data_IF_118237169931
#
_entry.id   IF_118237169931
#
_cell.length_a   1.000
_cell.length_b   1.000
_cell.length_c   1.000
_cell.angle_alpha   90.00
_cell.angle_beta   90.00
_cell.angle_gamma   90.00
#
_symmetry.space_group_name_H-M   'P 1'
#
loop_
_entity.id
_entity.type
_entity.pdbx_description
1 polymer ?
#
# COMPACT_ATOMS: atom_id res chain seq x y z
N UNK A 1 -17.09 8.23 -22.47
CA UNK A 1 -15.94 7.88 -22.50
C UNK A 1 -15.28 8.11 -23.92
N UNK A 2 -14.03 8.77 -23.97
CA UNK A 2 -12.92 8.64 -24.48
C UNK A 2 -12.08 7.88 -24.56
N UNK A 3 -12.63 6.57 -25.37
CA UNK A 3 -11.73 5.30 -25.93
C UNK A 3 -10.54 5.45 -27.04
N UNK A 4 -8.95 5.61 -26.31
CA UNK A 4 -8.18 5.27 -27.23
C UNK A 4 -7.80 3.89 -27.88
N UNK A 5 -8.25 3.54 -28.56
CA UNK A 5 -7.71 1.89 -29.41
C UNK A 5 -6.62 1.95 -30.07
N UNK A 6 -5.94 1.07 -29.51
CA UNK A 6 -4.46 0.49 -30.49
C UNK A 6 -4.94 -0.35 -30.93
N UNK A 7 -4.28 -0.56 -31.63
CA UNK A 7 -4.43 -1.76 -33.04
C UNK A 7 -3.81 -3.10 -32.31
N UNK A 8 -4.27 -4.09 -32.73
CA UNK A 8 -4.48 -5.38 -31.70
C UNK A 8 -2.17 -6.33 -31.97
N UNK A 9 -2.09 -5.17 -32.45
CA UNK A 9 -0.22 -6.01 -32.13
C UNK A 9 0.14 -5.14 -31.01
N UNK A 10 1.64 -5.89 -30.75
CA UNK A 10 2.39 -5.40 -29.35
C UNK A 10 2.48 -3.60 -29.59
N UNK A 11 1.98 -3.07 -28.49
CA UNK A 11 1.92 -1.37 -28.18
C UNK A 11 3.49 -1.18 -28.45
N UNK A 12 3.53 -0.23 -29.17
CA UNK A 12 5.02 0.54 -30.04
C UNK A 12 5.35 1.43 -28.97
N UNK A 13 7.09 1.15 -28.58
CA UNK A 13 7.45 1.78 -27.55
C UNK A 13 6.96 2.78 -26.66
N UNK A 14 7.08 3.75 -28.17
CA UNK A 14 6.46 5.41 -27.70
C UNK A 14 5.36 5.91 -27.05
N UNK A 15 4.18 4.95 -27.50
CA UNK A 15 2.75 4.54 -26.78
C UNK A 15 2.88 4.13 -25.89
N UNK A 16 3.14 2.94 -25.42
CA UNK A 16 3.93 2.14 -23.77
C UNK A 16 4.28 3.19 -23.12
N UNK A 17 5.00 4.11 -23.49
CA UNK A 17 5.89 4.86 -22.70
C UNK A 17 4.83 6.20 -22.01
N UNK A 18 4.40 6.59 -22.96
CA UNK A 18 3.55 7.94 -22.58
C UNK A 18 2.29 7.39 -21.72
N UNK A 19 1.79 6.29 -22.05
CA UNK A 19 0.63 5.77 -21.68
C UNK A 19 0.79 4.87 -20.10
N UNK A 20 2.43 4.89 -19.80
CA UNK A 20 2.60 4.24 -18.44
C UNK A 20 3.08 5.56 -17.58
N UNK A 21 3.64 6.34 -18.28
CA UNK A 21 3.60 7.95 -17.71
C UNK A 21 2.64 8.25 -17.41
N UNK A 22 1.10 8.32 -18.11
CA UNK A 22 0.53 9.32 -17.66
C UNK A 22 -0.77 8.36 -16.62
N UNK A 23 -0.47 6.99 -16.52
CA UNK A 23 -1.01 6.14 -15.79
C UNK A 23 -0.03 6.18 -14.12
N UNK A 24 1.32 6.69 -14.25
CA UNK A 24 2.10 6.37 -13.20
C UNK A 24 1.47 8.31 -12.72
N UNK A 25 1.50 8.89 -13.86
CA UNK A 25 1.52 10.22 -13.01
C UNK A 25 -0.42 10.61 -12.17
N UNK A 26 -1.07 9.43 -12.31
CA UNK A 26 -2.64 9.56 -11.96
C UNK A 26 -2.31 8.79 -10.23
N UNK A 27 -1.36 7.60 -10.65
CA UNK A 27 -1.28 6.99 -9.23
C UNK A 27 -0.52 7.80 -8.71
N UNK A 28 0.21 8.58 -8.74
CA UNK A 28 1.11 9.60 -8.06
C UNK A 28 0.02 10.66 -7.14
N UNK A 29 -0.91 10.94 -8.39
CA UNK A 29 -1.79 12.00 -7.47
C UNK A 29 -2.72 11.62 -6.76
N UNK A 30 -3.31 10.29 -6.79
CA UNK A 30 -4.39 9.42 -5.89
C UNK A 30 -4.01 8.90 -4.72
N UNK A 31 -2.58 8.17 -4.96
CA UNK A 31 -2.25 7.45 -4.01
C UNK A 31 -0.96 8.42 -3.28
N UNK A 32 -0.61 9.31 -3.54
CA UNK A 32 0.34 10.20 -2.89
C UNK A 32 1.24 10.09 -3.21
N UNK A 33 2.05 9.37 -3.93
CA UNK A 33 3.72 8.89 -4.18
C UNK A 33 4.30 9.76 -3.87
N UNK A 34 5.69 9.15 -3.44
CA UNK A 34 6.69 9.58 -3.25
C UNK A 34 7.16 9.66 -4.87
N UNK A 35 8.54 10.51 -4.62
CA UNK A 35 9.21 11.01 -6.08
C UNK A 35 10.34 9.55 -6.69
N UNK A 36 10.68 8.70 -5.37
CA UNK A 36 11.32 7.50 -5.29
C UNK A 36 9.96 6.74 -5.33
N UNK A 37 9.05 6.65 -5.76
CA UNK A 37 7.86 5.58 -5.78
C UNK A 37 7.13 6.19 -7.11
N UNK A 38 7.15 6.99 -7.28
CA UNK A 38 6.48 7.48 -8.78
C UNK A 38 7.65 7.04 -9.63
N UNK A 39 8.72 6.86 -9.75
CA UNK A 39 9.68 6.70 -10.81
C UNK A 39 9.28 5.12 -11.15
N UNK A 40 9.50 4.11 -9.59
CA UNK A 40 9.71 3.08 -9.71
C UNK A 40 7.65 2.64 -10.22
N UNK A 41 6.80 3.20 -10.12
CA UNK A 41 5.41 3.38 -10.41
C UNK A 41 5.86 3.03 -12.19
N UNK A 42 6.03 4.40 -13.08
CA UNK A 42 6.74 4.69 -14.23
C UNK A 42 6.76 3.13 -14.99
N UNK A 43 8.06 2.81 -14.11
CA UNK A 43 9.09 1.39 -14.69
C UNK A 43 8.34 0.51 -14.96
N UNK A 44 7.27 -0.06 -13.64
CA UNK A 44 6.59 -1.25 -13.96
C UNK A 44 5.40 -0.65 -14.57
N UNK A 45 5.15 0.11 -15.01
CA UNK A 45 4.11 0.36 -16.29
C UNK A 45 4.32 0.37 -17.10
N UNK A 46 5.64 1.04 -17.49
CA UNK A 46 5.91 0.79 -19.11
C UNK A 46 6.56 -0.42 -19.23
N UNK A 47 7.11 -1.77 -17.90
CA UNK A 47 7.12 -3.10 -18.48
C UNK A 47 6.52 -3.87 -18.55
N UNK A 48 5.56 -3.29 -18.02
CA UNK A 48 4.16 -4.22 -18.44
C UNK A 48 3.55 -3.95 -19.78
N UNK A 49 3.35 -2.63 -20.12
CA UNK A 49 2.88 -2.26 -21.58
C UNK A 49 3.23 -2.73 -22.72
N UNK A 50 4.85 -2.91 -22.55
CA UNK A 50 6.00 -3.22 -23.06
C UNK A 50 5.97 -5.09 -23.63
N UNK A 51 5.37 -5.79 -22.18
CA UNK A 51 5.02 -7.10 -22.70
C UNK A 51 3.62 -7.68 -22.65
N UNK A 52 2.88 -6.82 -22.59
CA UNK A 52 1.08 -6.94 -23.59
C UNK A 52 1.18 -7.25 -24.91
N UNK A 53 0.84 -8.34 -25.36
CA UNK A 53 0.94 -8.50 -26.70
C UNK A 53 -0.35 -9.06 -27.47
N UNK A 54 -1.10 -9.61 -26.53
CA UNK A 54 -2.64 -10.46 -26.90
C UNK A 54 -3.35 -10.05 -25.99
N UNK A 55 -4.70 -10.57 -26.62
CA UNK A 55 -5.85 -10.22 -25.50
C UNK A 55 -5.63 -11.05 -24.06
N UNK A 56 -5.00 -12.27 -24.09
CA UNK A 56 -5.22 -13.12 -23.02
C UNK A 56 -3.60 -12.42 -22.17
N UNK A 57 -3.07 -11.93 -22.17
CA UNK A 57 -2.31 -11.01 -20.95
C UNK A 57 -2.43 -9.98 -20.65
N UNK A 58 -3.31 -9.17 -20.82
CA UNK A 58 -4.31 -8.03 -20.29
C UNK A 58 -4.44 -8.46 -18.82
N UNK A 59 -4.78 -9.81 -18.33
CA UNK A 59 -5.07 -10.27 -16.80
C UNK A 59 -3.73 -11.40 -16.85
N UNK A 60 -3.20 -11.75 -18.06
CA UNK A 60 -2.09 -12.59 -17.61
C UNK A 60 -0.76 -12.70 -16.93
N UNK A 61 0.19 -13.49 -16.97
CA UNK A 61 0.93 -13.30 -16.31
C UNK A 61 2.40 -12.13 -16.15
N UNK A 62 2.28 -10.95 -16.61
CA UNK A 62 2.88 -10.07 -17.13
C UNK A 62 2.40 -8.78 -15.75
N UNK A 63 0.67 -9.16 -16.22
CA UNK A 63 -0.11 -8.38 -15.05
C UNK A 63 0.13 -9.15 -13.62
N UNK A 64 0.24 -10.19 -13.62
CA UNK A 64 0.84 -10.67 -11.93
C UNK A 64 2.05 -10.37 -11.66
N UNK A 65 2.78 -10.00 -12.53
CA UNK A 65 4.29 -9.46 -12.24
C UNK A 65 4.14 -8.03 -11.77
N UNK A 66 3.26 -7.46 -12.94
CA UNK A 66 3.17 -5.85 -12.43
C UNK A 66 2.37 -5.55 -10.76
N UNK A 67 1.57 -6.13 -10.83
CA UNK A 67 0.95 -5.93 -9.34
C UNK A 67 1.93 -6.46 -8.04
N UNK A 68 2.77 -7.54 -8.45
CA UNK A 68 3.91 -7.90 -7.12
C UNK A 68 5.30 -7.02 -6.91
N UNK A 69 5.26 -7.25 -8.68
CA UNK A 69 6.21 -5.57 -8.07
C UNK A 69 5.63 -4.31 -7.67
N UNK A 70 4.86 -3.89 -7.71
CA UNK A 70 4.23 -3.04 -7.21
C UNK A 70 3.72 -2.57 -5.32
N UNK A 71 3.54 -3.93 -5.12
CA UNK A 71 3.74 -4.55 -3.60
C UNK A 71 5.34 -3.94 -2.76
N UNK A 72 6.40 -4.10 -3.60
CA UNK A 72 7.59 -4.11 -3.10
C UNK A 72 8.05 -2.09 -2.86
N UNK A 73 6.92 -1.18 -4.13
CA UNK A 73 7.17 -0.12 -4.04
C UNK A 73 6.28 1.03 -3.27
N UNK A 74 5.02 0.07 -3.17
CA UNK A 74 4.06 0.80 -2.75
C UNK A 74 4.02 0.60 -1.21
N UNK A 75 3.51 1.15 -0.02
CA UNK A 75 3.10 1.17 1.03
C UNK A 75 1.99 0.54 1.61
N UNK A 76 1.35 -0.28 2.23
CA UNK A 76 -0.33 -1.09 2.49
C UNK A 76 -0.90 -0.65 2.25
N UNK A 77 -1.50 0.85 2.41
CA UNK A 77 -2.30 1.68 2.48
C UNK A 77 -2.58 1.96 1.00
N UNK A 78 -1.64 2.69 0.29
CA UNK A 78 -1.70 3.09 -1.15
C UNK A 78 -1.95 1.50 -1.75
N UNK A 79 -1.13 0.42 -1.79
CA UNK A 79 -1.30 -0.95 -2.39
C UNK A 79 -3.02 -1.74 -2.34
N UNK A 80 -3.51 -1.61 -0.91
CA UNK A 80 -4.96 -1.27 -0.79
C UNK A 80 -5.72 -0.09 -2.26
N UNK A 81 -5.75 0.83 -1.61
CA UNK A 81 -5.98 2.16 -2.51
C UNK A 81 -6.02 1.34 -4.14
N UNK A 82 -4.77 1.44 -4.49
CA UNK A 82 -4.70 0.68 -5.89
C UNK A 82 -5.41 -0.50 -6.15
N UNK A 83 -5.53 -1.49 -5.48
CA UNK A 83 -6.13 -2.82 -6.19
C UNK A 83 -8.27 -2.37 -6.08
N UNK A 84 -8.23 -1.35 -5.17
CA UNK A 84 -9.68 -0.74 -4.84
C UNK A 84 -9.73 0.11 -6.60
N UNK A 85 -9.03 0.55 -6.79
CA UNK A 85 -9.05 1.11 -7.79
C UNK A 85 -8.94 0.86 -9.36
N UNK A 86 -10.22 0.39 -9.75
CA UNK A 86 -10.36 -0.54 -11.18
C UNK A 86 -9.36 -0.11 -12.31
N UNK A 87 -9.40 1.48 -12.78
CA UNK A 87 -8.63 2.11 -13.99
C UNK A 87 -7.04 1.85 -13.40
N UNK A 88 -6.70 1.99 -11.83
CA UNK A 88 -5.13 1.45 -11.56
C UNK A 88 -5.04 -0.34 -11.88
N UNK A 89 -5.67 -1.05 -10.86
CA UNK A 89 -5.48 -2.30 -10.94
C UNK A 89 -6.02 -2.88 -12.08
N UNK A 90 -6.41 -2.96 -13.20
CA UNK A 90 -6.43 -3.67 -14.48
C UNK A 90 -6.65 -2.27 -15.63
N UNK A 91 -5.19 -1.38 -15.56
CA UNK A 91 -5.04 -0.58 -16.37
C UNK A 91 -5.55 -0.80 -17.85
N UNK A 92 -5.20 -1.58 -18.48
CA UNK A 92 -5.74 -2.32 -20.14
C UNK A 92 -6.72 -3.14 -19.99
N UNK A 93 -7.35 -2.78 -20.76
CA UNK A 93 -8.79 -3.99 -21.40
C UNK A 93 -8.58 -4.17 -22.94
N UNK A 94 -9.13 -5.64 -23.03
CA UNK A 94 -9.28 -5.47 -24.75
C UNK A 94 -11.14 -5.59 -25.10
N UNK A 95 -11.11 -4.23 -25.94
CA UNK A 95 -12.39 -4.13 -26.86
C UNK A 95 -12.25 -4.97 -28.13
N UNK A 96 -13.03 -4.15 -28.84
CA UNK A 96 -13.53 -4.59 -30.25
C UNK A 96 -12.32 -3.78 -31.21
N UNK A 97 -11.82 -2.57 -30.89
CA UNK A 97 -11.21 -2.45 -31.94
C UNK A 97 -9.68 -2.33 -31.12
N UNK A 98 -9.09 -3.47 -30.12
CA UNK A 98 -8.16 -3.68 -29.90
C UNK A 98 -7.46 -3.10 -27.78
N UNK A 99 -6.39 -2.41 -28.01
CA UNK A 99 -5.98 -2.48 -26.45
C UNK A 99 -7.43 -1.04 -26.17
N UNK A 100 -7.93 -0.91 -24.82
CA UNK A 100 -8.18 0.12 -23.98
C UNK A 100 -7.79 0.24 -22.71
N UNK A 101 -7.31 1.23 -22.31
CA UNK A 101 -7.05 1.73 -21.14
C UNK A 101 -7.75 2.43 -20.09
N UNK A 102 -8.22 1.46 -19.05
CA UNK A 102 -9.34 2.10 -18.07
C UNK A 102 -8.87 3.44 -17.50
N UNK A 103 -8.41 4.14 -17.20
CA UNK A 103 -7.39 5.28 -16.51
C UNK A 103 -8.75 6.74 -17.44
N UNK A 104 -8.58 6.13 -18.75
CA UNK A 104 -9.48 6.95 -19.54
C UNK A 104 -10.88 7.19 -19.19
N UNK A 105 -11.53 6.21 -18.70
CA UNK A 105 -12.65 6.27 -17.49
C UNK A 105 -12.46 7.15 -16.73
N UNK A 106 -11.52 7.42 -16.19
CA UNK A 106 -11.70 8.78 -15.06
C UNK A 106 -10.97 10.19 -15.05
N UNK A 107 -10.11 9.74 -16.14
CA UNK A 107 -9.31 11.26 -16.67
C UNK A 107 -9.27 11.17 -17.65
N UNK A 108 -9.79 12.56 -18.23
CA UNK A 108 -9.30 13.28 -19.66
C UNK A 108 -8.14 13.30 -20.03
N UNK A 109 -7.60 13.15 -21.39
CA UNK A 109 -6.42 13.18 -22.22
C UNK A 109 -5.40 14.49 -21.64
N UNK A 110 -4.18 14.36 -21.98
CA UNK A 110 -3.79 15.43 -21.59
C UNK A 110 -3.16 16.34 -20.26
N UNK A 111 -3.60 16.19 -19.01
CA UNK A 111 -3.92 16.94 -17.91
C UNK A 111 -2.41 15.93 -17.11
N UNK A 112 -1.55 16.28 -17.10
CA UNK A 112 -0.76 16.04 -16.22
C UNK A 112 -0.67 16.49 -14.57
N UNK A 113 0.00 16.00 -13.42
CA UNK A 113 0.01 16.52 -12.43
C UNK A 113 1.51 16.47 -11.64
N UNK A 114 2.19 15.80 -12.08
CA UNK A 114 3.61 15.98 -12.06
C UNK A 114 4.54 16.22 -13.20
N UNK A 115 5.64 16.59 -12.69
CA UNK A 115 7.07 16.74 -14.19
C UNK A 115 7.29 15.08 -13.97
N UNK A 116 7.63 14.59 -15.55
CA UNK A 116 8.13 13.57 -15.42
C UNK A 116 9.27 12.87 -14.75
N UNK A 117 9.14 12.18 -13.95
CA UNK A 117 10.50 11.26 -13.82
C UNK A 117 11.67 11.02 -14.70
N UNK A 118 12.58 11.13 -13.92
CA UNK A 118 14.18 11.09 -14.51
C UNK A 118 14.23 10.36 -15.47
N UNK A 119 13.84 8.83 -15.06
CA UNK A 119 14.00 7.71 -16.03
C UNK A 119 13.10 7.61 -17.25
N UNK A 120 12.32 8.58 -17.67
CA UNK A 120 11.10 8.27 -18.46
C UNK A 120 12.51 8.69 -19.94
N UNK A 121 13.47 9.42 -19.77
CA UNK A 121 14.07 9.54 -21.36
C UNK A 121 14.91 7.96 -21.47
N UNK A 122 15.39 7.58 -20.43
CA UNK A 122 16.44 7.04 -20.42
C UNK A 122 15.78 4.75 -20.17
N UNK A 123 14.76 4.84 -19.32
CA UNK A 123 14.56 3.66 -19.20
C UNK A 123 13.79 2.76 -20.72
N UNK A 124 13.87 1.62 -20.74
CA UNK A 124 13.73 1.09 -21.59
C UNK A 124 13.02 -0.22 -21.51
N UNK A 125 12.53 -0.23 -20.47
CA UNK A 125 12.40 -1.63 -20.02
C UNK A 125 13.19 -2.75 -19.34
N UNK A 126 12.73 -3.60 -19.08
CA UNK A 126 13.73 -5.12 -18.33
C UNK A 126 13.79 -5.12 -17.08
N UNK A 127 13.37 -4.60 -16.15
CA UNK A 127 13.09 -4.57 -14.32
C UNK A 127 12.29 -5.65 -14.13
N UNK A 128 11.24 -6.09 -14.67
CA UNK A 128 10.13 -6.94 -14.09
C UNK A 128 10.84 -8.22 -15.44
N UNK A 129 10.67 -9.43 -14.29
CA UNK A 129 11.44 -10.97 -14.88
C UNK A 129 10.42 -12.04 -14.66
N UNK A 130 10.81 -13.30 -15.07
CA UNK A 130 10.05 -14.48 -14.27
C UNK A 130 10.29 -14.95 -12.78
N UNK A 131 11.99 -14.55 -12.99
CA UNK A 131 12.36 -15.37 -11.61
C UNK A 131 12.36 -14.39 -10.40
N UNK A 132 11.78 -13.73 -10.39
CA UNK A 132 11.70 -12.23 -9.25
C UNK A 132 11.12 -11.20 -9.78
N UNK A 133 11.37 -10.14 -8.52
CA UNK A 133 11.54 -8.79 -8.73
C UNK A 133 12.57 -7.75 -8.30
N UNK A 134 12.90 -7.26 -9.75
CA UNK A 134 13.95 -6.05 -9.16
C UNK A 134 13.80 -5.56 -8.39
N UNK A 135 12.53 -4.54 -7.65
CA UNK A 135 12.41 -4.23 -6.77
C UNK A 135 12.47 -4.45 -5.35
N UNK A 136 12.52 -5.86 -5.44
CA UNK A 136 12.96 -6.65 -4.22
C UNK A 136 14.26 -6.18 -3.48
N UNK A 137 13.76 -6.17 -2.14
CA UNK A 137 14.72 -5.51 -1.66
C UNK A 137 15.29 -4.30 -1.41
N UNK A 138 14.49 -3.81 -2.19
CA UNK A 138 14.95 -1.87 -2.61
C UNK A 138 13.97 -0.93 -1.38
N UNK A 139 14.77 -0.51 -0.86
CA UNK A 139 14.09 0.53 0.17
C UNK A 139 13.06 2.31 -0.46
N UNK A 140 12.48 2.26 -0.19
CA UNK A 140 11.53 3.08 -0.63
C UNK A 140 10.54 3.91 0.59
N UNK A 141 10.81 5.33 0.62
CA UNK A 141 9.67 6.50 1.73
C UNK A 141 8.46 5.75 1.42
N UNK A 142 7.80 5.23 2.54
CA UNK A 142 6.08 4.58 2.23
C UNK A 142 5.75 5.37 3.54
N UNK A 143 4.64 6.55 2.87
CA UNK A 143 4.36 7.39 3.49
C UNK A 143 3.07 6.81 4.37
N UNK A 144 2.76 7.19 5.44
CA UNK A 144 1.98 7.07 5.96
C UNK A 144 0.91 7.48 5.78
N UNK A 145 -0.54 7.14 5.72
CA UNK A 145 -1.71 7.18 5.36
C UNK A 145 -2.12 9.03 5.92
N UNK A 146 -2.90 9.87 5.28
CA UNK A 146 -3.12 11.11 5.25
C UNK A 146 -4.44 11.01 6.96
N UNK A 147 -3.81 11.67 7.83
CA UNK A 147 -4.40 11.94 8.86
C UNK A 147 -6.14 12.67 8.44
N UNK A 148 -6.94 11.88 8.55
CA UNK A 148 -8.43 12.87 8.92
C UNK A 148 -9.42 12.60 7.72
N UNK A 149 -10.33 11.74 7.82
CA UNK A 149 -11.29 11.77 9.27
C UNK A 149 -11.75 9.99 8.68
N UNK A 150 -11.83 9.77 9.88
CA UNK A 150 -12.45 8.28 10.04
C UNK A 150 -13.53 7.69 8.85
N UNK A 151 -13.25 6.71 8.28
CA UNK A 151 -13.84 5.74 8.21
C UNK A 151 -14.26 4.33 8.62
N UNK A 152 -14.44 4.32 9.93
CA UNK A 152 -15.38 3.24 10.29
C UNK A 152 -16.37 3.12 9.60
N UNK A 153 -16.17 1.79 8.40
CA UNK A 153 -16.91 0.28 8.47
C UNK A 153 -16.35 0.03 6.88
N UNK A 154 -16.35 -1.34 7.97
CA UNK A 154 -16.49 -2.70 6.80
C UNK A 154 -15.26 -2.73 5.96
N UNK A 155 -14.77 -4.23 5.82
CA UNK A 155 -15.00 -5.05 6.87
C UNK A 155 -14.28 -6.84 6.45
N UNK A 156 -14.23 -7.38 7.53
CA UNK A 156 -14.13 -8.47 7.53
C UNK A 156 -13.14 -9.19 6.33
N UNK A 157 -11.86 -9.09 7.04
CA UNK A 157 -10.63 -10.68 6.89
C UNK A 157 -10.29 -10.58 8.25
N UNK A 158 -11.16 -11.70 8.83
CA UNK A 158 -10.75 -13.18 9.92
C UNK A 158 -9.87 -13.67 9.57
N UNK A 159 -9.10 -13.77 8.58
CA UNK A 159 -7.64 -14.63 8.33
C UNK A 159 -7.18 -15.25 9.92
N UNK A 160 -8.16 -16.22 10.35
CA UNK A 160 -7.98 -17.09 11.30
C UNK A 160 -6.58 -18.03 10.94
N UNK A 161 -4.71 -17.50 11.66
CA UNK A 161 -3.67 -17.82 11.78
C UNK A 161 -4.11 -18.48 13.34
N UNK A 162 -4.81 -19.63 13.15
CA UNK A 162 -4.14 -20.66 14.37
C UNK A 162 -3.54 -21.35 14.15
N UNK A 163 -2.02 -20.84 14.50
CA UNK A 163 -1.05 -21.47 14.97
C UNK A 163 -0.48 -21.61 16.09
N UNK A 164 -0.59 -22.58 16.86
CA UNK A 164 -0.73 -22.79 18.33
C UNK A 164 0.61 -22.44 18.66
N UNK A 165 0.35 -21.71 19.93
CA UNK A 165 1.49 -22.11 21.28
C UNK A 165 0.21 -22.75 22.86
N UNK A 166 0.35 -23.78 22.66
CA UNK A 166 -0.61 -24.14 23.90
C UNK A 166 0.67 -24.48 24.75
N UNK A 167 0.89 -23.34 26.06
CA UNK A 167 1.06 -23.66 26.86
C UNK A 167 1.32 -22.19 27.98
N UNK A 168 0.25 -21.97 29.07
CA UNK A 168 -0.10 -21.29 29.89
C UNK A 168 -0.65 -22.26 30.95
N UNK A 169 -0.22 -23.32 31.65
CA UNK A 169 -1.28 -24.31 32.55
C UNK A 169 -0.40 -23.54 33.93
N UNK A 170 -2.04 -22.79 34.74
CA UNK A 170 -1.32 -22.72 36.18
C UNK A 170 -0.89 -20.98 37.02
N UNK A 171 -1.36 -20.62 37.46
CA UNK A 171 -1.87 -20.77 38.43
C UNK A 171 -2.21 -19.80 39.11
N UNK A 172 -3.07 -19.85 40.33
CA UNK A 172 -4.59 -18.93 40.84
C UNK A 172 -3.59 -17.76 41.56
N UNK A 173 -4.11 -16.81 41.49
CA UNK A 173 -4.91 -16.46 43.29
C UNK A 173 -3.95 -15.16 43.61
N UNK A 174 -4.33 -13.64 43.78
CA UNK A 174 -4.51 -13.23 45.15
C UNK A 174 -3.46 -11.65 44.94
N UNK A 175 -4.49 -10.72 44.64
CA UNK A 175 -3.90 -9.42 46.06
C UNK A 175 -5.60 -8.41 45.38
N UNK A 176 -6.14 -8.00 46.57
CA UNK A 176 -7.48 -7.17 46.74
C UNK A 176 -7.45 -5.86 46.54
N UNK A 177 -7.93 -4.91 46.30
CA UNK A 177 -7.63 -3.61 46.49
C UNK A 177 -8.84 -3.64 47.96
N UNK A 178 -8.25 -2.73 48.70
CA UNK A 178 -8.60 -2.12 50.02
C UNK A 178 -8.18 -0.73 50.74
N UNK A 179 -9.08 0.10 50.32
CA UNK A 179 -9.12 1.38 50.53
C UNK A 179 -9.60 1.82 51.99
N UNK A 180 -8.87 2.72 52.81
CA UNK A 180 -8.90 2.45 54.39
C UNK A 180 -8.11 4.01 55.08
N UNK A 181 -8.64 5.06 55.14
CA UNK A 181 -8.35 6.10 55.53
C UNK A 181 -8.71 6.69 57.06
N UNK A 182 -8.61 6.03 58.18
CA UNK A 182 -8.69 6.85 59.27
C UNK A 182 -7.47 6.78 60.81
N UNK A 183 -7.62 7.80 60.76
CA UNK A 183 -6.67 8.43 62.54
C UNK A 183 -7.70 8.58 63.52
N UNK A 184 -7.38 7.87 64.15
CA UNK A 184 -8.24 8.45 65.85
C UNK A 184 -6.93 8.66 66.54
N UNK A 185 -6.72 10.25 66.90
CA UNK A 185 -5.91 10.93 68.63
C UNK A 185 -6.84 10.03 69.99
N UNK A 186 -6.24 9.35 70.42
CA UNK A 186 -6.71 9.14 72.27
C UNK A 186 -5.79 9.56 72.82
N UNK A 187 -5.94 10.59 73.76
CA UNK A 187 -5.52 11.43 74.60
C UNK A 187 -5.50 10.57 75.58
N UNK A 188 -4.48 10.27 76.66
CA UNK A 188 -4.67 9.86 77.82
C UNK A 188 -3.34 10.23 79.02
N UNK A 189 -3.06 11.34 79.41
CA UNK A 189 -2.12 11.33 80.13
C UNK A 189 -2.02 10.36 81.66
N UNK A 190 -0.90 10.05 82.38
CA UNK A 190 -0.28 9.86 83.59
C UNK A 190 0.82 9.89 83.87
N UNK A 191 1.36 11.34 84.48
CA UNK A 191 2.92 11.09 85.35
C UNK A 191 3.47 10.19 86.10
N UNK A 192 4.09 10.34 87.03
CA UNK A 192 5.49 10.47 86.72
C UNK A 192 6.72 9.70 87.09
N UNK A 193 7.96 10.32 86.96
CA UNK A 193 9.60 10.31 87.98
C UNK A 193 10.39 9.12 87.84
N UNK A 194 11.80 9.55 87.91
CA UNK A 194 12.73 9.35 88.45
C UNK A 194 13.58 7.64 88.53
N UNK A 195 14.39 7.43 88.23
CA UNK A 195 15.36 6.55 88.89
C UNK A 195 16.63 5.64 88.31
N UNK A 196 18.09 6.54 88.46
CA UNK A 196 19.13 5.77 88.08
C UNK A 196 19.72 4.25 88.42
N UNK A 197 20.03 3.71 87.63
CA UNK A 197 20.72 2.21 87.86
C UNK A 197 21.55 1.78 87.18
#
# INVERSE_FOLDING_TARGET
MMTIAISAAAMPYNTARNEALFLADKMAYELGLTATQYEAVYEINLDYLLNVDTRADVFGFWWEVRNRDLRYVLSTWQYDRFMASEWFYRPVVWGTGGWTFSIYTRYGVGRMFYHRPAVFVTFKGGHSHRGGSFYAGHHFDKPNPPRGHGNHNNGNHNYNHNNGNWNHGGNHNGNHNGNGNHNPSINHGNRPMTGNG
#
